data_IF_560355070231
#
_entry.id   IF_560355070231
#
_cell.length_a   1.000
_cell.length_b   1.000
_cell.length_c   1.000
_cell.angle_alpha   90.00
_cell.angle_beta   90.00
_cell.angle_gamma   90.00
#
_symmetry.space_group_name_H-M   'P 1'
#
loop_
_entity.id
_entity.type
_entity.pdbx_description
1 polymer ?
#
# COMPACT_ATOMS: atom_id res chain seq x y z
N UNK A 1 -10.08 9.27 2.62
CA UNK A 1 -8.91 9.60 2.89
C UNK A 1 -7.41 8.55 2.90
N UNK A 2 -6.32 8.89 2.55
CA UNK A 2 -5.66 7.55 2.93
C UNK A 2 -5.71 6.81 3.94
N UNK A 3 -5.67 7.34 5.36
CA UNK A 3 -6.35 6.74 6.68
C UNK A 3 -7.54 5.58 6.33
N UNK A 4 -7.98 6.41 5.75
CA UNK A 4 -9.57 5.51 5.31
C UNK A 4 -9.50 4.17 4.49
N UNK A 5 -9.03 4.66 3.47
CA UNK A 5 -8.34 3.74 2.41
C UNK A 5 -7.83 2.86 3.13
N UNK A 6 -6.54 2.90 4.38
CA UNK A 6 -5.89 1.86 4.51
C UNK A 6 -6.77 1.20 5.59
N UNK A 7 -7.52 1.73 6.49
CA UNK A 7 -8.49 0.89 7.18
C UNK A 7 -9.79 0.10 6.78
N UNK A 8 -10.34 0.84 5.48
CA UNK A 8 -11.86 0.38 4.67
C UNK A 8 -11.15 -0.14 3.62
N UNK A 9 -10.09 -0.66 3.12
CA UNK A 9 -9.79 -0.93 1.71
C UNK A 9 -10.50 -0.20 0.88
N UNK A 10 -10.32 1.24 0.83
CA UNK A 10 -10.58 2.09 0.10
C UNK A 10 -12.01 1.93 -0.51
N UNK A 11 -13.05 1.16 0.68
CA UNK A 11 -14.10 0.53 0.08
C UNK A 11 -15.07 1.56 -0.74
N UNK A 12 -14.75 3.26 -0.69
CA UNK A 12 -15.13 3.83 -1.17
C UNK A 12 -14.67 4.37 -3.00
N UNK A 13 -13.86 3.92 -3.27
CA UNK A 13 -12.39 4.27 -4.02
C UNK A 13 -13.42 3.12 -5.50
N UNK A 14 -13.12 4.06 -6.82
CA UNK A 14 -13.23 3.35 -7.59
C UNK A 14 -12.24 1.97 -8.24
N UNK A 15 -12.20 1.48 -9.10
CA UNK A 15 -11.29 0.50 -9.69
C UNK A 15 -10.33 0.79 -9.85
N UNK A 16 -10.29 1.88 -10.95
CA UNK A 16 -9.32 3.23 -11.33
C UNK A 16 -8.32 3.89 -9.87
N UNK A 17 -9.36 4.07 -9.34
CA UNK A 17 -8.52 4.41 -8.23
C UNK A 17 -7.10 3.31 -7.66
N UNK A 18 -8.48 2.14 -7.06
CA UNK A 18 -7.74 1.11 -6.26
C UNK A 18 -6.31 0.25 -7.29
N UNK A 19 -6.32 0.41 -8.71
CA UNK A 19 -5.41 0.30 -9.71
C UNK A 19 -3.75 0.93 -9.55
N UNK A 20 -4.49 2.44 -9.51
CA UNK A 20 -3.73 3.46 -9.45
C UNK A 20 -2.98 3.45 -8.29
N UNK A 21 -3.54 3.24 -7.15
CA UNK A 21 -2.86 3.23 -5.84
C UNK A 21 -2.41 1.71 -5.96
N UNK A 22 -2.06 0.62 -6.44
CA UNK A 22 -1.40 -0.65 -6.27
C UNK A 22 -0.22 -0.45 -7.50
N UNK A 23 -0.05 0.68 -8.40
CA UNK A 23 0.76 0.74 -8.71
C UNK A 23 1.99 1.96 -8.04
N UNK A 24 1.48 2.67 -7.84
CA UNK A 24 2.08 3.66 -6.71
C UNK A 24 2.59 2.85 -5.71
N UNK A 25 1.93 2.15 -4.94
CA UNK A 25 2.79 1.24 -3.50
C UNK A 25 3.97 0.41 -4.35
N UNK A 26 3.50 -0.43 -5.69
CA UNK A 26 4.81 -1.20 -6.00
C UNK A 26 5.66 -0.33 -6.81
N UNK A 27 5.79 0.88 -7.17
CA UNK A 27 7.18 1.60 -7.29
C UNK A 27 7.48 2.14 -6.03
N UNK A 28 6.95 2.56 -4.97
CA UNK A 28 7.89 3.09 -3.57
C UNK A 28 8.44 1.73 -3.41
N UNK A 29 7.95 0.57 -3.12
CA UNK A 29 8.43 -0.25 -2.36
C UNK A 29 9.88 -0.72 -3.17
N UNK A 30 9.92 -0.98 -4.23
CA UNK A 30 10.79 -1.20 -5.34
C UNK A 30 11.43 -0.19 -5.66
N UNK A 31 11.09 1.00 -6.04
CA UNK A 31 12.37 2.34 -6.09
C UNK A 31 12.41 2.95 -5.18
N UNK A 32 11.72 3.16 -4.19
CA UNK A 32 11.64 4.36 -3.25
C UNK A 32 11.50 4.04 -1.79
N UNK A 33 11.77 2.88 -1.05
CA UNK A 33 11.85 2.27 0.16
C UNK A 33 11.84 3.25 1.32
N UNK A 34 12.47 4.55 1.03
CA UNK A 34 12.76 5.00 2.10
C UNK A 34 11.14 5.13 2.15
N UNK A 35 10.43 6.15 1.42
CA UNK A 35 9.93 7.12 1.33
C UNK A 35 8.30 5.80 1.23
N UNK A 36 8.20 4.74 1.21
CA UNK A 36 7.65 4.11 1.56
C UNK A 36 7.39 3.72 3.60
N UNK A 37 8.73 3.45 3.90
CA UNK A 37 8.63 3.35 5.38
C UNK A 37 8.31 4.18 5.94
N UNK A 38 8.62 5.90 5.60
CA UNK A 38 8.14 6.98 6.54
C UNK A 38 6.49 6.97 5.73
N UNK A 39 5.79 6.30 4.53
CA UNK A 39 4.56 6.34 4.60
C UNK A 39 3.71 5.25 5.68
N UNK A 40 4.22 4.63 5.79
CA UNK A 40 4.03 3.56 6.40
C UNK A 40 3.93 3.95 7.57
N UNK A 41 4.83 4.76 8.72
CA UNK A 41 4.87 5.19 9.82
C UNK A 41 3.62 6.38 10.24
N UNK A 42 3.27 7.00 8.83
CA UNK A 42 2.90 8.11 9.32
C UNK A 42 0.71 7.29 8.63
N UNK A 43 0.62 6.37 8.49
CA UNK A 43 -0.78 6.43 7.79
C UNK A 43 -1.03 4.47 8.29
N UNK A 44 0.17 3.97 8.51
CA UNK A 44 -0.18 2.44 8.93
C UNK A 44 0.88 1.89 10.11
N UNK A 45 0.71 2.64 10.99
CA UNK A 45 1.89 2.13 11.96
C UNK A 45 1.80 0.88 12.68
N UNK A 46 0.01 0.12 12.55
CA UNK A 46 -0.07 -1.12 12.63
C UNK A 46 0.58 -1.95 11.41
N UNK A 47 1.37 -1.60 10.52
CA UNK A 47 1.39 -2.54 9.38
C UNK A 47 -0.17 -3.10 9.02
N UNK A 48 -0.92 -3.05 9.24
CA UNK A 48 -2.36 -3.36 8.63
C UNK A 48 -2.23 -3.40 6.95
N UNK A 49 -1.62 -2.71 6.44
CA UNK A 49 -2.17 -2.55 4.97
C UNK A 49 -0.99 -3.99 4.19
N UNK A 50 0.39 -3.53 4.63
CA UNK A 50 1.53 -4.15 4.45
C UNK A 50 1.25 -5.30 4.67
N UNK A 51 0.92 -6.01 5.77
CA UNK A 51 0.10 -7.42 6.69
C UNK A 51 -0.68 -8.15 5.31
N UNK A 52 -1.75 -7.12 4.91
CA UNK A 52 -3.09 -7.32 3.89
C UNK A 52 -2.64 -7.73 2.67
N UNK A 53 -1.55 -7.15 2.22
CA UNK A 53 -1.09 -7.04 0.68
C UNK A 53 0.18 -7.53 0.34
N UNK A 54 1.14 -8.21 1.60
CA UNK A 54 1.99 -9.25 1.53
C UNK A 54 1.76 -10.27 0.65
N UNK A 55 0.66 -11.07 0.73
CA UNK A 55 0.70 -12.11 -0.34
C UNK A 55 0.29 -11.36 -1.91
N UNK A 56 0.12 -9.95 -2.01
CA UNK A 56 -0.21 -9.50 -3.74
C UNK A 56 1.32 -9.29 -3.74
N UNK A 57 1.69 -8.68 -3.16
CA UNK A 57 3.23 -8.49 -3.46
C UNK A 57 4.31 -9.20 -3.40
N UNK A 58 4.55 -10.00 -2.50
CA UNK A 58 4.78 -11.61 -3.01
C UNK A 58 4.36 -12.63 -4.26
N UNK A 59 3.15 -12.22 -4.73
CA UNK A 59 2.81 -12.99 -6.08
C UNK A 59 3.64 -11.91 -7.11
N UNK A 60 3.50 -10.65 -6.74
CA UNK A 60 4.22 -9.86 -8.24
C UNK A 60 6.14 -10.01 -7.44
N UNK A 61 6.65 -10.49 -6.47
CA UNK A 61 8.11 -10.49 -6.69
C UNK A 61 8.49 -9.82 -5.71
N UNK A 62 7.49 -8.95 -5.18
CA UNK A 62 8.32 -7.66 -4.88
C UNK A 62 8.47 -8.02 -2.82
N UNK A 63 9.77 -7.14 -2.87
CA UNK A 63 10.42 -7.53 -1.40
C UNK A 63 9.80 -6.52 -0.28
N UNK A 64 8.71 -6.75 0.52
CA UNK A 64 8.17 -5.96 1.49
C UNK A 64 9.73 -5.34 2.42
#
# INVERSE_FOLDING_TARGET
SLPDAINTECSKCSEKQKEGARKVIHYLIEKKRDWWTELEKVYDPEGTYAKKYEAEIKKEGLKL
#
